data_IF_763733857307
#
_entry.id   IF_763733857307
#
_cell.length_a   1.000
_cell.length_b   1.000
_cell.length_c   1.000
_cell.angle_alpha   90.00
_cell.angle_beta   90.00
_cell.angle_gamma   90.00
#
_symmetry.space_group_name_H-M   'P 1'
#
loop_
_entity.id
_entity.type
_entity.pdbx_description
1 polymer ?
#
# COMPACT_ATOMS: atom_id res chain seq x y z
N UNK A 1 -17.65 27.37 23.82
CA UNK A 1 -16.44 26.97 23.58
C UNK A 1 -17.08 25.34 23.21
N UNK A 2 -17.14 24.89 22.67
CA UNK A 2 -17.26 23.24 22.03
C UNK A 2 -16.10 23.34 20.69
N UNK A 3 -14.79 22.93 20.62
CA UNK A 3 -13.90 22.22 20.01
C UNK A 3 -14.29 21.65 19.51
N UNK A 4 -15.39 20.75 18.88
CA UNK A 4 -15.41 19.02 18.42
C UNK A 4 -14.19 18.99 17.78
N UNK A 5 -13.46 17.91 18.28
CA UNK A 5 -12.06 17.49 17.59
C UNK A 5 -13.13 16.67 16.14
N UNK A 6 -12.51 17.40 15.10
CA UNK A 6 -13.27 16.94 13.70
C UNK A 6 -12.36 15.97 13.20
N UNK A 7 -12.87 14.84 13.76
CA UNK A 7 -12.15 13.68 13.21
C UNK A 7 -12.07 13.60 11.55
N UNK A 8 -10.43 13.30 10.79
CA UNK A 8 -11.45 13.35 9.82
C UNK A 8 -10.59 11.97 9.42
N UNK A 9 -10.86 11.44 8.32
CA UNK A 9 -10.64 9.47 8.29
C UNK A 9 -9.19 9.72 7.24
N UNK A 10 -8.80 8.90 7.13
CA UNK A 10 -7.46 8.95 6.01
C UNK A 10 -8.02 9.06 4.63
N UNK A 11 -9.50 8.11 4.36
CA UNK A 11 -9.65 8.56 2.98
C UNK A 11 -10.03 10.26 2.46
N UNK A 12 -10.23 10.79 3.94
CA UNK A 12 -10.75 12.20 3.56
C UNK A 12 -9.41 13.28 3.26
N UNK A 13 -8.79 12.98 4.24
CA UNK A 13 -6.86 13.31 3.99
C UNK A 13 -6.21 13.25 2.45
N UNK A 14 -6.58 12.08 2.17
CA UNK A 14 -5.62 11.31 0.33
C UNK A 14 -6.75 12.34 -0.75
N UNK A 15 -7.92 12.46 -0.44
CA UNK A 15 -8.82 12.89 -1.21
C UNK A 15 -8.72 14.71 -1.31
N UNK A 16 -8.52 15.43 0.04
CA UNK A 16 -8.21 16.66 0.33
C UNK A 16 -6.74 17.12 -0.54
N UNK A 17 -6.16 16.10 -0.55
CA UNK A 17 -4.61 16.41 -0.67
C UNK A 17 -4.61 16.21 -2.68
N UNK A 18 -5.15 15.19 -3.24
CA UNK A 18 -5.47 14.87 -4.12
C UNK A 18 -6.00 16.13 -5.13
N UNK A 19 -6.74 17.15 -4.42
CA UNK A 19 -7.70 18.39 -4.98
C UNK A 19 -6.37 19.41 -4.60
N UNK A 20 -6.04 19.78 -3.44
CA UNK A 20 -5.03 20.80 -3.61
C UNK A 20 -3.36 20.65 -4.09
N UNK A 21 -3.05 19.49 -4.04
CA UNK A 21 -1.97 19.14 -4.64
C UNK A 21 -1.36 17.91 -5.50
N UNK A 22 -2.52 17.64 -6.36
CA UNK A 22 -2.48 16.55 -7.32
C UNK A 22 -1.25 16.20 -7.64
N UNK A 23 -0.10 16.97 -8.20
CA UNK A 23 1.36 16.61 -8.11
C UNK A 23 2.10 16.07 -7.46
N UNK A 24 1.82 16.61 -6.27
CA UNK A 24 2.64 16.73 -4.90
C UNK A 24 2.48 14.93 -4.72
N UNK A 25 4.31 14.52 -4.47
CA UNK A 25 4.47 13.22 -4.35
C UNK A 25 3.79 12.96 -2.94
N UNK A 26 2.94 11.46 -2.83
CA UNK A 26 2.25 11.41 -1.81
C UNK A 26 2.82 10.17 -0.98
N UNK A 27 3.57 9.38 -1.91
CA UNK A 27 4.40 8.25 -1.08
C UNK A 27 5.93 7.90 -2.35
N UNK A 28 6.96 7.82 -1.98
CA UNK A 28 7.93 6.76 -1.86
C UNK A 28 8.60 5.96 -1.08
N UNK A 29 8.64 4.97 -2.08
CA UNK A 29 9.46 3.11 -1.73
C UNK A 29 10.64 3.35 -2.10
N UNK A 30 11.26 2.96 -1.28
CA UNK A 30 12.89 3.12 -1.14
C UNK A 30 13.19 1.44 -1.66
N UNK A 31 13.96 1.09 -2.32
CA UNK A 31 14.19 -0.17 -2.98
C UNK A 31 15.57 -0.70 -2.00
N UNK A 32 15.85 -0.88 -0.94
CA UNK A 32 17.59 -1.50 -0.47
C UNK A 32 18.63 -0.40 -0.53
N UNK A 33 19.74 -1.18 -1.07
CA UNK A 33 21.06 -0.11 -1.53
C UNK A 33 20.99 0.46 -2.59
N UNK A 34 19.88 0.54 -3.66
CA UNK A 34 20.49 1.17 -4.72
C UNK A 34 18.94 2.44 -4.60
N UNK A 35 19.91 3.17 -5.55
CA UNK A 35 18.76 4.62 -5.96
C UNK A 35 17.68 4.54 -6.70
N UNK A 36 17.31 3.37 -6.87
CA UNK A 36 15.94 3.18 -7.47
C UNK A 36 14.98 3.68 -6.60
N UNK A 37 13.84 5.33 -6.61
CA UNK A 37 12.76 5.45 -6.01
C UNK A 37 11.76 5.50 -6.91
N UNK A 38 10.67 4.55 -6.26
CA UNK A 38 9.88 4.41 -6.84
C UNK A 38 8.56 5.46 -6.43
N UNK A 39 8.32 6.64 -6.96
CA UNK A 39 7.13 7.27 -6.35
C UNK A 39 5.69 7.23 -7.17
N UNK A 40 5.04 7.79 -5.93
CA UNK A 40 3.12 8.05 -6.84
C UNK A 40 3.06 9.75 -5.77
N UNK A 41 2.12 10.22 -6.97
CA UNK A 41 1.34 11.84 -6.31
C UNK A 41 0.27 11.26 -5.72
N UNK A 42 -0.09 12.22 -5.39
CA UNK A 42 -1.52 12.15 -4.61
C UNK A 42 -2.60 12.19 -5.71
N UNK A 43 -2.43 12.43 -6.56
CA UNK A 43 -3.63 12.12 -8.31
C UNK A 43 -3.70 10.63 -8.28
N UNK A 44 -2.52 10.58 -8.53
CA UNK A 44 -2.27 9.07 -8.82
C UNK A 44 -2.60 8.13 -8.21
N UNK A 45 -2.43 8.18 -6.63
CA UNK A 45 -2.58 7.02 -5.80
C UNK A 45 -4.11 7.16 -5.45
N UNK A 46 -4.93 8.79 -5.66
CA UNK A 46 -6.56 8.53 -5.29
C UNK A 46 -7.32 8.08 -6.67
N UNK A 47 -6.69 7.89 -7.86
CA UNK A 47 -7.38 7.54 -8.95
C UNK A 47 -7.07 6.04 -9.08
N UNK A 48 -5.89 5.61 -9.14
CA UNK A 48 -5.73 4.03 -8.90
C UNK A 48 -6.41 3.46 -7.77
N UNK A 49 -6.70 3.99 -6.69
CA UNK A 49 -6.74 3.38 -5.82
C UNK A 49 -8.61 3.13 -5.79
N UNK A 50 -9.34 3.94 -6.43
CA UNK A 50 -10.31 4.57 -7.07
C UNK A 50 -11.31 3.56 -7.72
N UNK A 51 -10.11 3.37 -9.02
CA UNK A 51 -10.42 2.40 -9.92
C UNK A 51 -10.50 0.97 -9.43
N UNK A 52 -9.33 0.15 -8.80
CA UNK A 52 -9.21 -0.84 -8.31
C UNK A 52 -10.46 -0.86 -6.96
N UNK A 53 -10.62 -0.26 -6.35
CA UNK A 53 -11.86 -0.48 -5.73
C UNK A 53 -13.37 -0.59 -6.43
N UNK A 54 -13.67 -0.01 -7.57
CA UNK A 54 -14.34 -0.21 -8.03
C UNK A 54 -14.83 -2.04 -8.46
N UNK A 55 -13.51 -2.29 -8.67
CA UNK A 55 -13.37 -3.79 -9.04
C UNK A 55 -13.48 -4.89 -8.25
N UNK A 56 -13.35 -4.13 -7.04
CA UNK A 56 -13.27 -4.93 -5.78
C UNK A 56 -14.81 -4.86 -5.35
N UNK A 57 -15.78 -3.85 -5.56
CA UNK A 57 -17.07 -3.89 -5.14
C UNK A 57 -18.28 -4.50 -5.90
N UNK A 58 -17.33 -5.08 -6.75
CA UNK A 58 -18.16 -6.08 -7.62
C UNK A 58 -17.85 -7.58 -7.15
N UNK A 59 -17.45 -7.78 -6.49
CA UNK A 59 -17.07 -9.31 -6.38
C UNK A 59 -16.78 -9.44 -4.41
N UNK A 60 -16.43 -7.94 -3.75
CA UNK A 60 -16.43 -8.37 -2.27
C UNK A 60 -17.42 -7.69 -1.84
N UNK A 61 -18.23 -8.18 -0.78
CA UNK A 61 -19.55 -7.24 0.12
C UNK A 61 -18.51 -6.12 1.04
N UNK A 62 -19.13 -5.24 0.91
CA UNK A 62 -19.08 -3.90 2.01
C UNK A 62 -18.62 -4.64 3.49
N UNK A 63 -17.41 -4.04 4.40
CA UNK A 63 -17.90 -4.89 5.38
C UNK A 63 -16.31 -6.07 5.70
N UNK A 64 -16.42 -6.88 4.25
CA UNK A 64 -15.76 -8.76 4.72
C UNK A 64 -14.33 -8.27 4.14
N UNK A 65 -13.78 -9.36 4.54
CA UNK A 65 -11.86 -9.29 5.06
C UNK A 65 -11.52 -9.53 3.52
N UNK A 66 -10.46 -8.94 2.94
CA UNK A 66 -9.36 -9.26 1.61
C UNK A 66 -8.55 -9.44 2.14
N UNK A 67 -7.95 -10.45 2.08
CA UNK A 67 -6.25 -10.21 2.03
C UNK A 67 -5.29 -9.90 0.93
N UNK A 68 -4.66 -9.13 1.82
CA UNK A 68 -3.29 -8.32 0.70
C UNK A 68 -2.25 -9.10 0.34
N UNK A 69 -1.69 -10.12 -0.31
CA UNK A 69 -0.30 -10.76 -0.49
C UNK A 69 -0.18 -10.45 -1.53
N UNK A 70 1.09 -8.85 -1.09
CA UNK A 70 2.02 -8.20 -2.05
C UNK A 70 3.16 -8.14 -1.57
N UNK A 71 4.35 -8.23 -2.58
CA UNK A 71 5.52 -7.36 -2.16
C UNK A 71 5.60 -5.77 -1.81
N UNK A 72 6.58 -5.75 -0.92
CA UNK A 72 6.77 -4.70 -0.34
C UNK A 72 7.01 -3.70 -1.62
N UNK A 73 6.27 -2.38 -1.73
CA UNK A 73 6.29 -1.47 -3.19
C UNK A 73 4.81 -0.74 -3.19
N UNK A 74 4.99 0.48 -3.99
CA UNK A 74 3.94 1.05 -4.33
C UNK A 74 2.67 0.33 -4.47
N UNK A 75 2.73 -0.78 -4.62
CA UNK A 75 1.22 -1.66 -5.78
C UNK A 75 0.41 -1.89 -4.12
N UNK A 76 1.13 -2.23 -3.40
CA UNK A 76 0.36 -2.31 -2.21
C UNK A 76 0.01 -1.33 -1.35
N UNK A 77 0.97 -0.10 -1.61
CA UNK A 77 -0.27 1.10 -0.63
C UNK A 77 -1.49 1.20 -1.77
N UNK A 78 -1.56 1.48 -2.80
CA UNK A 78 -2.20 1.59 -3.88
C UNK A 78 -3.93 0.32 -3.76
N UNK A 79 -3.48 -0.99 -3.39
CA UNK A 79 -4.62 -1.83 -3.18
C UNK A 79 -5.04 -1.69 -1.84
N UNK A 80 -4.18 -1.02 -0.39
CA UNK A 80 -4.64 -0.65 0.39
C UNK A 80 -5.58 0.21 0.82
N UNK A 81 -5.63 1.19 0.02
CA UNK A 81 -6.30 2.51 -0.40
C UNK A 81 -7.96 1.82 -1.11
N UNK A 82 -7.58 0.94 -1.52
CA UNK A 82 -8.54 0.60 -2.92
C UNK A 82 -9.45 -0.25 -2.15
N UNK A 83 -8.77 -0.83 -1.27
CA UNK A 83 -9.97 -1.59 0.19
C UNK A 83 -10.80 -0.40 0.92
N UNK A 84 -9.96 0.46 1.33
CA UNK A 84 -11.11 1.49 1.95
C UNK A 84 -11.63 1.97 1.35
N UNK A 85 -11.73 2.35 -0.15
CA UNK A 85 -12.23 2.98 -1.05
C UNK A 85 -13.58 1.92 -1.09
N UNK A 86 -13.40 0.66 -1.17
CA UNK A 86 -14.01 -0.40 -1.25
C UNK A 86 -15.38 -0.46 -0.35
N UNK A 87 -14.54 0.00 0.95
CA UNK A 87 -15.70 -0.59 2.40
C UNK A 87 -15.39 -1.47 2.71
N UNK A 88 -14.19 -2.32 2.50
CA UNK A 88 -13.88 -3.63 2.81
C UNK A 88 -12.61 -3.61 4.05
N UNK A 89 -12.68 -4.67 4.49
CA UNK A 89 -11.29 -4.66 5.68
C UNK A 89 -10.10 -5.45 5.27
N UNK A 90 -8.90 -4.37 4.45
CA UNK A 90 -7.81 -5.24 4.14
C UNK A 90 -7.24 -5.90 5.27
N UNK A 91 -6.75 -6.96 4.53
CA UNK A 91 -5.77 -7.89 6.11
C UNK A 91 -4.23 -8.00 5.34
N UNK A 92 -3.40 -7.32 5.95
CA UNK A 92 -2.41 -7.27 5.16
C UNK A 92 -1.24 -9.00 5.44
N UNK A 93 -1.00 -9.51 4.69
CA UNK A 93 -0.26 -10.82 4.47
C UNK A 93 1.29 -10.28 3.99
N UNK A 94 2.71 -10.36 4.43
CA UNK A 94 3.79 -10.40 3.76
C UNK A 94 3.85 -12.15 3.23
N UNK A 95 4.50 -12.06 1.84
CA UNK A 95 4.75 -13.88 1.47
C UNK A 95 5.37 -14.36 2.45
N UNK A 96 5.66 -15.92 2.43
CA UNK A 96 6.42 -16.01 3.29
C UNK A 96 7.71 -15.81 2.83
N UNK A 97 9.03 -15.88 3.00
CA UNK A 97 10.12 -15.38 2.74
C UNK A 97 10.25 -16.83 2.31
N UNK A 98 10.73 -17.02 1.36
CA UNK A 98 11.14 -18.64 0.77
C UNK A 98 12.48 -18.76 0.75
N UNK A 99 12.92 -19.01 2.10
CA UNK A 99 14.21 -19.38 2.08
C UNK A 99 14.94 -19.88 1.37
N UNK A 100 15.66 -19.37 0.53
CA UNK A 100 16.97 -19.88 -0.40
C UNK A 100 17.69 -20.39 0.34
N UNK A 101 17.46 -21.81 0.08
CA UNK A 101 18.56 -22.97 0.68
C UNK A 101 19.79 -22.54 0.69
N UNK A 102 20.16 -21.87 2.24
CA UNK A 102 21.66 -21.54 2.15
C UNK A 102 22.26 -22.56 1.55
N UNK A 103 23.06 -22.86 0.39
CA UNK A 103 24.20 -24.47 0.30
C UNK A 103 24.86 -24.71 1.58
N UNK A 104 24.48 -25.55 2.64
CA UNK A 104 25.31 -25.77 3.66
C UNK A 104 26.49 -26.69 3.02
N UNK A 105 27.78 -26.16 3.08
CA UNK A 105 29.20 -26.51 2.12
C UNK A 105 29.82 -25.66 1.73
N UNK A 106 30.45 -24.71 2.27
CA UNK A 106 31.83 -23.94 1.90
C UNK A 106 32.40 -23.73 3.59
N UNK A 107 32.88 -24.72 4.34
CA UNK A 107 33.66 -24.31 5.33
C UNK A 107 35.24 -24.00 4.68
N UNK A 108 35.62 -23.06 4.07
CA UNK A 108 36.51 -22.54 3.41
C UNK A 108 38.21 -22.64 4.44
N UNK A 109 38.50 -23.78 4.79
CA UNK A 109 39.47 -24.64 5.49
C UNK A 109 40.85 -23.01 5.58
N UNK A 110 40.88 -22.63 7.11
CA UNK A 110 42.11 -22.58 7.61
C UNK A 110 42.38 -23.16 7.52
N UNK A 111 44.25 -23.67 7.44
CA UNK A 111 45.35 -24.01 7.98
C UNK A 111 46.08 -24.90 6.14
#
# INVERSE_FOLDING_TARGET
MNSSSQSKTLLQHLELNAAQKPQETAFIFLEGKALTEATISHRELVNDAKRLAATLVAEVPRGERVMLLFPPGLEYIRALMACFYAGVVAVPLFPPRVREKQPLGQCVGGL
#
